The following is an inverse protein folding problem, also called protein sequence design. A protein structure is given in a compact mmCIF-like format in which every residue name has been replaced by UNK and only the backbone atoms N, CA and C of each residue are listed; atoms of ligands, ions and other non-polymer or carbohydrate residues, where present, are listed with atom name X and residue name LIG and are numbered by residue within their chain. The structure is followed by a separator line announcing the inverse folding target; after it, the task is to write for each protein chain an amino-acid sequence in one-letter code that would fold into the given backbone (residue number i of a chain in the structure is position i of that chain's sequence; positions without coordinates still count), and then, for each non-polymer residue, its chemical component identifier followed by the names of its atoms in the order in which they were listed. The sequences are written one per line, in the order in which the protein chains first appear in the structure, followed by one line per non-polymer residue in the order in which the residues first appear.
data_IF_224781262107
#
_entry.id   IF_224781262107
#
_cell.length_a   1.000
_cell.length_b   1.000
_cell.length_c   1.000
_cell.angle_alpha   90.00
_cell.angle_beta   90.00
_cell.angle_gamma   90.00
#
_symmetry.space_group_name_H-M   'P 1'
#
loop_
_entity.id
_entity.type
_entity.pdbx_description
1 polymer ?
#
# COMPACT_ATOMS: atom_id res chain seq x y z
N UNK A 1 -13.69 -48.93 8.08
CA UNK A 1 -12.94 -47.53 8.89
C UNK A 1 -13.47 -46.17 9.06
N UNK A 2 -13.68 -45.64 10.02
CA UNK A 2 -14.21 -44.83 10.68
C UNK A 2 -14.76 -43.67 9.48
N UNK A 3 -15.83 -43.20 8.42
CA UNK A 3 -15.23 -42.28 7.73
C UNK A 3 -15.79 -40.75 8.26
N UNK A 4 -16.58 -40.79 10.01
CA UNK A 4 -16.52 -39.73 10.59
C UNK A 4 -15.23 -38.54 10.40
N UNK A 5 -14.22 -38.95 10.79
CA UNK A 5 -12.98 -38.02 10.60
C UNK A 5 -13.42 -37.39 8.93
N UNK A 6 -13.75 -37.87 8.35
CA UNK A 6 -13.65 -37.39 6.69
C UNK A 6 -14.80 -36.45 6.39
N UNK A 7 -15.76 -36.92 7.01
CA UNK A 7 -17.11 -35.63 6.91
C UNK A 7 -16.88 -34.95 7.81
N UNK A 8 -16.61 -35.16 9.36
CA UNK A 8 -15.91 -33.69 10.37
C UNK A 8 -15.22 -32.71 9.08
N UNK A 9 -14.46 -32.63 8.39
CA UNK A 9 -13.51 -32.23 7.32
C UNK A 9 -14.07 -31.63 6.48
N UNK A 10 -15.35 -32.68 5.38
CA UNK A 10 -16.02 -32.04 4.70
C UNK A 10 -16.74 -30.92 5.10
N UNK A 11 -17.32 -31.22 5.98
CA UNK A 11 -18.30 -30.02 6.78
C UNK A 11 -17.78 -28.72 6.86
N UNK A 12 -16.49 -28.98 7.72
CA UNK A 12 -16.27 -28.01 8.09
C UNK A 12 -15.34 -27.02 6.98
N UNK A 13 -14.73 -27.44 5.80
CA UNK A 13 -14.93 -26.69 4.83
C UNK A 13 -15.82 -25.99 3.72
N UNK A 14 -17.34 -26.90 4.08
CA UNK A 14 -18.23 -26.36 3.72
C UNK A 14 -18.48 -25.08 4.64
N UNK A 15 -18.54 -25.44 5.62
CA UNK A 15 -19.15 -24.46 6.69
C UNK A 15 -18.22 -23.33 6.51
N UNK A 16 -16.60 -23.27 6.11
CA UNK A 16 -15.74 -22.29 6.03
C UNK A 16 -16.19 -21.30 4.55
N UNK A 17 -16.59 -22.17 3.31
CA UNK A 17 -17.09 -21.85 2.25
C UNK A 17 -17.83 -20.71 2.62
N UNK A 18 -18.94 -21.61 3.32
CA UNK A 18 -20.46 -20.90 3.51
C UNK A 18 -20.15 -19.38 3.85
N UNK A 19 -18.98 -19.48 5.51
CA UNK A 19 -18.63 -18.23 5.79
C UNK A 19 -18.28 -17.15 5.06
N UNK A 20 -17.07 -17.37 4.50
CA UNK A 20 -16.87 -16.77 2.91
C UNK A 20 -17.96 -15.76 2.13
N UNK A 21 -18.82 -16.99 1.69
CA UNK A 21 -19.89 -16.63 0.20
C UNK A 21 -20.91 -15.65 1.87
N UNK A 22 -21.09 -15.88 2.74
CA UNK A 22 -21.98 -14.71 3.74
C UNK A 22 -21.33 -13.67 4.39
N UNK A 23 -20.17 -13.71 4.32
CA UNK A 23 -19.26 -12.43 4.49
C UNK A 23 -17.67 -12.02 3.74
N UNK A 24 -18.50 -11.47 2.86
CA UNK A 24 -17.41 -11.65 1.57
C UNK A 24 -16.20 -10.57 1.77
N UNK A 25 -16.41 -9.46 3.00
CA UNK A 25 -15.83 -8.27 3.27
C UNK A 25 -14.67 -8.85 4.44
N UNK A 26 -14.90 -9.99 4.38
CA UNK A 26 -13.58 -11.22 5.59
C UNK A 26 -12.62 -11.36 4.52
N UNK A 27 -12.97 -11.41 3.09
CA UNK A 27 -12.03 -11.67 2.22
C UNK A 27 -10.69 -10.47 2.25
N UNK A 28 -11.56 -9.26 1.93
CA UNK A 28 -10.83 -8.04 1.64
C UNK A 28 -9.90 -8.21 2.98
N UNK A 29 -10.41 -8.35 4.48
CA UNK A 29 -9.48 -8.14 5.40
C UNK A 29 -8.18 -8.69 5.53
N UNK A 30 -8.51 -10.39 5.22
CA UNK A 30 -7.49 -11.41 4.94
C UNK A 30 -6.74 -11.20 3.54
N UNK A 31 -7.30 -10.31 2.99
CA UNK A 31 -5.94 -10.39 2.05
C UNK A 31 -5.11 -9.08 1.91
N UNK A 32 -5.84 -7.73 2.70
CA UNK A 32 -5.08 -6.80 3.58
C UNK A 32 -3.80 -7.22 4.09
N UNK A 33 -3.86 -8.21 5.16
CA UNK A 33 -2.83 -9.09 5.82
C UNK A 33 -2.00 -9.54 5.07
N UNK A 34 -2.26 -10.69 3.96
CA UNK A 34 -1.42 -11.13 2.93
C UNK A 34 -0.74 -10.20 2.27
N UNK A 35 -0.98 -9.40 1.50
CA UNK A 35 -0.22 -8.28 1.23
C UNK A 35 0.85 -7.37 2.00
N UNK A 36 0.01 -7.05 3.02
CA UNK A 36 0.99 -6.28 4.66
C UNK A 36 2.42 -7.13 4.84
N UNK A 37 2.15 -8.28 4.80
CA UNK A 37 2.45 -9.28 5.84
C UNK A 37 4.06 -9.43 4.77
N UNK A 38 3.35 -9.94 3.18
CA UNK A 38 4.18 -9.76 1.81
C UNK A 38 5.23 -8.46 1.31
N UNK A 39 4.61 -7.47 1.90
CA UNK A 39 5.26 -6.18 1.72
C UNK A 39 6.51 -6.07 3.29
N UNK A 40 6.13 -6.30 4.29
CA UNK A 40 6.91 -6.37 5.45
C UNK A 40 8.32 -7.67 5.12
N UNK A 41 8.06 -8.96 4.79
CA UNK A 41 9.00 -9.45 4.43
C UNK A 41 9.81 -9.07 3.26
N UNK A 42 9.81 -8.54 2.05
CA UNK A 42 11.09 -7.98 1.62
C UNK A 42 11.90 -6.37 2.18
N UNK A 43 10.83 -5.71 2.94
CA UNK A 43 11.54 -5.16 3.82
C UNK A 43 12.98 -5.42 4.66
N UNK A 44 12.30 -6.31 4.90
CA UNK A 44 13.34 -7.56 6.02
C UNK A 44 14.31 -7.81 5.65
N UNK A 45 14.09 -8.26 4.18
CA UNK A 45 15.06 -8.95 3.57
C UNK A 45 15.98 -7.77 2.88
N UNK A 46 15.25 -6.61 2.43
CA UNK A 46 16.36 -5.60 1.87
C UNK A 46 16.81 -4.91 3.07
N UNK A 47 17.23 -4.47 4.03
CA UNK A 47 17.29 -3.96 5.18
C UNK A 47 18.48 -5.12 5.63
N UNK A 48 18.17 -6.41 5.92
CA UNK A 48 19.52 -7.29 6.04
C UNK A 48 20.22 -7.06 5.22
N UNK A 49 19.89 -7.22 3.86
CA UNK A 49 21.13 -7.35 2.44
C UNK A 49 21.76 -6.40 2.33
N UNK A 50 21.55 -4.95 2.90
CA UNK A 50 22.79 -3.70 2.71
C UNK A 50 23.46 -3.77 4.08
N UNK A 51 22.94 -4.38 5.03
CA UNK A 51 23.92 -4.54 6.32
C UNK A 51 25.12 -6.12 6.25
N UNK A 52 24.73 -6.86 5.29
CA UNK A 52 25.78 -8.17 4.76
C UNK A 52 26.52 -7.38 3.74
N UNK A 53 26.15 -6.49 2.74
CA UNK A 53 27.01 -6.31 1.75
C UNK A 53 28.09 -5.70 2.13
N UNK A 54 28.25 -4.52 3.36
CA UNK A 54 29.33 -4.09 3.78
C UNK A 54 29.86 -5.00 4.52
N UNK A 55 29.83 -6.33 4.50
CA UNK A 55 30.77 -7.13 5.61
C UNK A 55 31.43 -7.67 4.30
N UNK A 56 31.34 -7.86 2.92
CA UNK A 56 31.52 -8.83 2.01
C UNK A 56 32.91 -8.12 1.04
N UNK A 57 32.72 -7.19 1.49
CA UNK A 57 34.18 -5.95 0.07
C UNK A 57 35.53 -6.42 1.26
N UNK A 58 36.03 -7.09 1.35
CA UNK A 58 37.37 -7.12 1.82
C UNK A 58 38.00 -8.68 1.59
N UNK A 59 38.42 -9.22 0.31
CA UNK A 59 39.94 -9.69 0.10
C UNK A 59 39.62 -11.22 0.40
N UNK A 60 39.78 -12.48 -0.64
CA UNK A 60 39.60 -13.47 -0.94
C UNK A 60 40.55 -14.77 0.00
N UNK A 61 40.64 -16.23 -0.38
CA UNK A 61 39.67 -17.08 -0.82
C UNK A 61 39.00 -17.81 -0.10
N UNK A 62 38.26 -19.77 -0.25
CA UNK A 62 37.80 -20.19 0.09
C UNK A 62 38.78 -21.34 1.01
N UNK A 63 37.77 -22.21 2.20
CA UNK A 63 37.86 -23.28 1.11
C UNK A 63 35.95 -23.81 1.96
N UNK A 64 35.57 -25.10 1.15
CA UNK A 64 34.20 -25.76 2.09
C UNK A 64 34.68 -27.00 3.49
N UNK A 65 33.90 -27.16 3.43
CA UNK A 65 32.47 -27.23 4.44
C UNK A 65 32.43 -27.74 5.97
N UNK A 66 31.41 -27.52 7.00
CA UNK A 66 31.05 -28.26 7.74
C UNK A 66 29.59 -27.85 9.10
N UNK A 67 28.55 -27.49 9.27
CA UNK A 67 27.92 -27.40 9.85
C UNK A 67 28.24 -28.26 11.00
N UNK A 68 27.50 -27.35 12.40
CA UNK A 68 26.01 -28.33 12.55
C UNK A 68 25.69 -26.88 13.73
N UNK A 69 23.87 -27.43 13.97
CA UNK A 69 23.20 -26.38 14.20
C UNK A 69 22.76 -26.67 15.76
N UNK A 70 22.84 -25.46 16.45
CA UNK A 70 21.68 -25.34 18.07
C UNK A 70 20.54 -24.33 17.94
N UNK A 71 19.44 -24.20 18.02
CA UNK A 71 18.56 -23.77 18.61
C UNK A 71 18.31 -22.45 18.86
N UNK A 72 17.15 -21.95 17.98
CA UNK A 72 16.78 -20.59 17.65
C UNK A 72 15.19 -20.16 18.15
N UNK A 73 14.64 -21.77 18.90
CA UNK A 73 12.96 -21.54 18.36
C UNK A 73 12.28 -20.76 20.04
N UNK A 74 13.36 -21.30 21.06
CA UNK A 74 12.74 -20.42 22.62
C UNK A 74 12.41 -18.80 22.32
N UNK A 75 13.51 -18.13 21.87
CA UNK A 75 13.16 -16.40 21.34
C UNK A 75 12.02 -15.83 20.85
N UNK A 76 12.09 -17.17 19.59
CA UNK A 76 10.77 -16.47 18.59
C UNK A 76 8.86 -16.75 19.54
N UNK A 77 8.72 -17.78 20.27
CA UNK A 77 7.65 -17.57 20.87
C UNK A 77 7.57 -16.44 21.94
N UNK A 78 8.34 -16.39 22.78
CA UNK A 78 7.68 -14.52 23.73
C UNK A 78 7.78 -13.31 22.65
N UNK A 79 8.55 -12.99 21.35
CA UNK A 79 7.92 -11.95 20.45
C UNK A 79 6.53 -12.09 19.98
N UNK A 80 6.13 -13.58 19.76
CA UNK A 80 4.70 -13.26 19.18
C UNK A 80 3.95 -13.02 19.79
N UNK A 81 3.82 -12.99 21.11
CA UNK A 81 2.77 -12.81 21.71
C UNK A 81 2.45 -11.22 22.25
N UNK A 82 3.66 -10.61 22.04
CA UNK A 82 3.47 -9.21 22.85
C UNK A 82 3.15 -8.04 21.68
N UNK A 83 3.39 -8.42 20.19
CA UNK A 83 3.12 -7.70 19.25
C UNK A 83 1.67 -7.87 18.48
N UNK A 84 1.12 -9.00 18.61
CA UNK A 84 -0.32 -9.12 18.58
C UNK A 84 -1.26 -8.15 19.14
N UNK A 85 -1.05 -8.06 20.97
CA UNK A 85 -1.93 -7.19 21.32
C UNK A 85 -1.42 -5.77 20.76
N UNK A 86 -0.67 -5.16 20.69
CA UNK A 86 0.14 -3.90 20.25
C UNK A 86 -0.83 -3.30 18.81
N UNK A 87 -1.26 -4.38 17.71
CA UNK A 87 -1.90 -4.01 16.73
C UNK A 87 -3.36 -3.67 17.01
N UNK A 88 -4.07 -4.56 17.84
CA UNK A 88 -5.51 -4.83 18.30
C UNK A 88 -5.67 -3.78 18.70
N UNK A 89 -4.85 -3.50 19.72
CA UNK A 89 -4.60 -1.83 20.30
C UNK A 89 -4.80 -0.58 19.35
N UNK A 90 -4.20 -0.96 18.74
CA UNK A 90 -4.23 0.26 17.44
C UNK A 90 -5.38 0.27 16.41
N UNK A 91 -5.50 -1.18 16.25
CA UNK A 91 -6.63 -1.27 15.71
C UNK A 91 -8.19 -0.30 16.33
N UNK A 92 -8.39 -1.06 17.63
CA UNK A 92 -9.36 -0.58 18.00
C UNK A 92 -9.29 0.89 18.93
N UNK A 93 -8.04 1.44 18.86
CA UNK A 93 -7.88 2.77 18.86
C UNK A 93 -8.37 3.47 17.32
N UNK A 94 -8.47 3.35 16.48
CA UNK A 94 -8.76 4.01 15.09
C UNK A 94 -9.93 3.66 14.69
N UNK A 95 -10.74 2.39 15.39
CA UNK A 95 -12.27 2.08 15.16
C UNK A 95 -13.00 2.47 16.38
N UNK A 96 -12.83 2.97 17.68
CA UNK A 96 -13.45 3.52 18.97
C UNK A 96 -12.79 5.16 19.10
N UNK A 97 -12.06 5.70 18.44
CA UNK A 97 -11.88 6.88 18.74
C UNK A 97 -12.30 8.08 17.48
N UNK A 98 -12.98 8.83 17.50
CA UNK A 98 -13.15 9.89 16.60
C UNK A 98 -12.15 9.72 15.42
N UNK A 99 -12.37 9.15 14.59
CA UNK A 99 -11.64 9.75 12.89
C UNK A 99 -11.91 10.75 12.59
N UNK A 100 -11.95 11.84 13.69
CA UNK A 100 -12.05 13.72 13.06
C UNK A 100 -10.82 14.34 12.98
N UNK A 101 -9.68 13.66 13.08
CA UNK A 101 -8.59 13.88 13.03
C UNK A 101 -7.57 13.88 12.42
N UNK A 102 -7.83 12.89 11.19
CA UNK A 102 -7.19 13.02 9.70
C UNK A 102 -8.14 14.43 9.31
N UNK A 103 -7.36 15.40 8.42
CA UNK A 103 -8.25 16.40 7.58
C UNK A 103 -9.08 15.39 7.18
N UNK A 104 -10.39 16.16 6.53
CA UNK A 104 -11.74 15.47 6.07
C UNK A 104 -11.72 15.71 4.66
N UNK A 105 -10.48 15.17 4.34
CA UNK A 105 -9.87 14.91 2.88
C UNK A 105 -10.78 13.45 2.60
N UNK A 106 -11.96 13.75 1.38
CA UNK A 106 -12.36 12.78 0.44
C UNK A 106 -11.64 11.00 0.43
N UNK A 107 -10.27 11.79 -0.18
CA UNK A 107 -9.05 10.58 -0.42
C UNK A 107 -7.69 10.86 0.61
N UNK A 108 -7.43 9.65 1.49
CA UNK A 108 -6.05 9.68 2.14
C UNK A 108 -5.00 8.91 1.47
N UNK A 109 -3.79 9.27 1.28
CA UNK A 109 -2.52 8.17 0.98
C UNK A 109 -1.59 8.08 2.38
N UNK A 110 -1.51 7.09 2.33
CA UNK A 110 -0.62 6.63 4.00
C UNK A 110 0.64 5.99 3.18
N UNK A 111 1.97 6.25 3.01
CA UNK A 111 2.95 5.52 2.56
C UNK A 111 3.40 5.05 3.86
N UNK A 112 3.73 3.69 3.37
CA UNK A 112 4.05 3.01 4.63
C UNK A 112 5.57 2.34 4.09
N UNK A 113 6.13 2.88 2.92
CA UNK A 113 7.44 1.99 2.77
C UNK A 113 8.14 2.71 1.21
N UNK A 114 9.27 3.53 1.68
CA UNK A 114 10.39 3.28 0.51
C UNK A 114 11.68 2.87 0.39
N UNK A 115 12.18 1.85 -0.42
CA UNK A 115 12.87 1.45 -0.86
C UNK A 115 14.43 1.94 -1.69
N UNK A 116 14.11 3.28 -1.77
CA UNK A 116 14.99 3.98 -2.55
C UNK A 116 14.77 3.99 -3.78
N UNK A 117 13.89 3.45 -4.85
CA UNK A 117 13.12 3.28 -5.74
C UNK A 117 11.55 3.94 -5.88
N UNK A 118 11.36 3.12 -4.96
CA UNK A 118 9.46 2.25 -4.69
C UNK A 118 9.09 3.04 -3.82
N UNK A 119 7.87 3.51 -3.55
CA UNK A 119 7.01 4.04 -2.65
C UNK A 119 6.04 3.58 -3.05
N UNK A 120 6.08 2.70 -1.81
CA UNK A 120 3.97 2.01 -1.20
C UNK A 120 3.42 2.73 -0.70
N UNK A 121 2.31 2.80 -0.78
CA UNK A 121 1.00 3.72 0.01
C UNK A 121 -0.12 2.87 0.33
N UNK A 122 -1.06 3.29 1.43
CA UNK A 122 -2.66 2.78 1.30
C UNK A 122 -3.16 3.64 0.92
N UNK A 123 -4.05 3.92 -0.23
CA UNK A 123 -5.34 4.84 0.00
C UNK A 123 -6.58 4.23 0.19
N UNK A 124 -7.36 5.48 0.63
CA UNK A 124 -8.46 5.39 1.65
C UNK A 124 -9.01 6.49 0.99
N UNK A 125 -10.36 6.23 0.95
CA UNK A 125 -12.02 6.55 0.79
C UNK A 125 -12.93 6.78 1.66
N UNK A 126 -13.07 7.75 1.99
CA UNK A 126 -13.86 8.12 3.08
C UNK A 126 -13.39 7.11 4.18
N UNK A 127 -12.14 7.36 4.66
CA UNK A 127 -12.05 6.59 5.85
C UNK A 127 -11.84 4.93 5.32
N UNK A 128 -12.30 4.36 4.42
CA UNK A 128 -12.38 2.84 4.08
C UNK A 128 -11.05 2.65 2.95
N UNK A 129 -10.62 1.68 3.50
CA UNK A 129 -9.11 1.17 2.47
C UNK A 129 -9.84 0.86 1.21
N UNK A 130 -9.39 1.59 0.11
CA UNK A 130 -9.77 1.66 -1.22
C UNK A 130 -8.82 0.56 -2.11
N UNK A 131 -7.40 1.16 -2.23
CA UNK A 131 -6.25 0.39 -2.57
C UNK A 131 -4.88 0.52 -2.26
N UNK A 132 -4.09 -0.11 -3.11
CA UNK A 132 -2.70 0.12 -2.70
C UNK A 132 -2.21 0.94 -3.98
N UNK A 133 -0.77 1.61 -3.68
CA UNK A 133 -0.44 3.01 -4.47
C UNK A 133 0.74 2.34 -4.52
N UNK A 134 1.69 2.86 -5.65
CA UNK A 134 3.09 2.76 -5.89
C UNK A 134 3.40 4.19 -6.81
N UNK A 135 4.41 4.98 -5.70
CA UNK A 135 4.77 5.80 -6.40
C UNK A 135 6.69 5.78 -7.06
N UNK A 136 6.59 6.49 -7.47
CA UNK A 136 8.84 6.70 -7.56
C UNK A 136 9.15 6.84 -5.80
N UNK A 137 10.39 6.82 -5.69
CA UNK A 137 11.21 7.10 -4.21
C UNK A 137 11.43 8.81 -3.88
N UNK A 138 11.25 9.08 -2.93
CA UNK A 138 11.53 10.19 -2.22
C UNK A 138 13.23 10.75 -2.46
N UNK A 139 12.86 12.42 -2.86
CA UNK A 139 14.01 12.64 -3.33
C UNK A 139 14.44 14.61 -2.89
N UNK A 140 15.02 14.53 -2.02
CA UNK A 140 15.00 16.59 -1.45
C UNK A 140 14.94 16.98 -2.83
N UNK A 141 15.50 16.61 -3.73
CA UNK A 141 15.71 17.23 -4.91
C UNK A 141 15.04 16.82 -6.09
N UNK A 142 14.00 17.85 -6.98
CA UNK A 142 12.86 16.98 -7.81
C UNK A 142 13.98 15.99 -9.15
N UNK A 143 14.10 14.96 -9.36
CA UNK A 143 14.65 14.52 -10.19
C UNK A 143 13.48 13.92 -11.16
N UNK A 144 13.35 14.51 -12.18
CA UNK A 144 12.57 14.27 -13.50
C UNK A 144 12.01 12.27 -13.62
N UNK A 145 10.85 12.05 -13.11
CA UNK A 145 11.14 10.54 -13.71
C UNK A 145 11.11 10.05 -12.97
N UNK A 146 11.52 10.78 -11.68
CA UNK A 146 12.25 9.31 -10.76
C UNK A 146 11.76 10.12 -9.01
N UNK A 147 10.82 11.21 -8.91
CA UNK A 147 10.39 11.68 -7.89
C UNK A 147 9.06 11.55 -7.42
N UNK A 148 8.71 11.34 -6.56
CA UNK A 148 7.29 11.11 -5.70
C UNK A 148 7.07 12.49 -5.29
N UNK A 149 5.62 12.70 -5.43
CA UNK A 149 5.44 14.50 -4.93
C UNK A 149 5.76 14.09 -4.10
N UNK A 150 5.67 15.97 -2.95
CA UNK A 150 5.69 15.86 -1.40
C UNK A 150 4.46 15.28 -0.73
N UNK A 151 4.31 15.37 0.58
CA UNK A 151 3.31 14.72 1.26
C UNK A 151 2.96 16.41 1.67
N UNK A 152 1.13 16.26 1.67
CA UNK A 152 0.37 17.53 1.74
C UNK A 152 -0.89 17.47 1.58
N UNK A 153 -1.47 18.45 1.55
CA UNK A 153 -2.93 18.67 1.19
C UNK A 153 -3.24 18.91 -0.30
N UNK A 154 -3.63 18.61 -1.20
CA UNK A 154 -3.85 18.96 -2.97
C UNK A 154 -5.57 18.86 -3.18
N UNK A 155 -5.82 19.53 -3.65
CA UNK A 155 -7.05 19.55 -4.81
C UNK A 155 -6.76 18.80 -6.18
N UNK A 156 -8.53 17.93 -6.53
CA UNK A 156 -8.43 16.88 -7.50
C UNK A 156 -9.13 17.78 -8.23
N UNK A 157 -8.65 17.41 -9.75
CA UNK A 157 -9.17 17.72 -10.56
C UNK A 157 -9.32 16.87 -11.95
N UNK A 158 -9.98 17.81 -12.97
CA UNK A 158 -9.71 16.63 -14.34
C UNK A 158 -8.65 17.59 -14.92
N UNK A 159 -7.74 17.01 -15.63
CA UNK A 159 -6.78 18.25 -16.34
C UNK A 159 -7.37 17.45 -18.21
N UNK A 160 -7.98 19.01 -18.32
CA UNK A 160 -8.87 19.29 -19.73
C UNK A 160 -7.80 18.82 -20.77
N UNK A 161 -6.68 18.89 -20.43
CA UNK A 161 -5.13 18.60 -21.81
C UNK A 161 -5.15 17.08 -22.67
N UNK A 162 -5.36 17.12 -23.49
CA UNK A 162 -5.20 15.86 -24.20
C UNK A 162 -3.74 15.45 -23.96
N UNK A 163 -3.33 14.74 -22.75
CA UNK A 163 -1.40 14.42 -23.02
C UNK A 163 -1.70 13.50 -23.69
N UNK A 164 -0.71 12.54 -24.15
CA UNK A 164 -0.13 11.44 -24.84
C UNK A 164 -0.31 9.84 -23.97
N UNK A 165 -0.36 9.96 -22.61
CA UNK A 165 -1.12 8.81 -21.37
C UNK A 165 -2.45 9.26 -21.76
N UNK A 166 -3.46 10.48 -21.76
CA UNK A 166 -4.92 10.48 -22.02
C UNK A 166 -5.63 10.06 -22.78
N UNK A 167 -4.51 9.78 -24.55
CA UNK A 167 -5.23 9.60 -25.58
C UNK A 167 -4.71 7.96 -25.52
N UNK A 168 -3.80 7.65 -24.99
CA UNK A 168 -3.77 6.30 -24.69
C UNK A 168 -4.59 5.32 -23.77
N UNK A 169 -5.18 6.02 -22.84
CA UNK A 169 -6.26 5.73 -21.94
C UNK A 169 -7.63 5.70 -23.25
N UNK A 170 -8.25 6.90 -23.78
CA UNK A 170 -9.43 6.89 -24.17
C UNK A 170 -8.82 5.75 -25.49
N UNK A 171 -7.91 5.17 -26.21
CA UNK A 171 -8.00 4.27 -27.18
C UNK A 171 -8.39 2.91 -26.65
N UNK A 172 -8.19 2.82 -25.65
CA UNK A 172 -7.95 1.75 -24.91
C UNK A 172 -9.02 1.38 -24.63
N UNK A 173 -9.75 2.75 -23.57
CA UNK A 173 -10.75 2.18 -22.18
C UNK A 173 -12.16 2.76 -22.98
N UNK A 174 -13.27 2.44 -23.00
CA UNK A 174 -14.72 3.75 -23.65
C UNK A 174 -15.19 4.28 -22.18
N UNK A 175 -14.93 3.48 -21.43
CA UNK A 175 -15.65 4.13 -19.84
C UNK A 175 -14.47 5.20 -19.64
N UNK A 176 -13.49 5.48 -19.92
CA UNK A 176 -12.52 6.74 -19.89
C UNK A 176 -12.65 7.68 -20.54
N UNK A 177 -12.43 9.08 -19.92
CA UNK A 177 -12.41 10.03 -20.61
C UNK A 177 -11.40 11.08 -20.46
N UNK A 178 -10.61 11.90 -19.37
CA UNK A 178 -9.91 12.59 -18.93
C UNK A 178 -9.01 11.61 -17.50
N UNK A 179 -7.79 12.06 -17.32
CA UNK A 179 -6.75 11.67 -16.28
C UNK A 179 -7.62 12.79 -14.78
N UNK A 180 -7.87 12.33 -13.89
CA UNK A 180 -8.18 12.91 -12.18
C UNK A 180 -6.29 13.08 -12.11
N UNK A 181 -6.31 14.52 -11.76
CA UNK A 181 -5.22 15.44 -11.41
C UNK A 181 -5.25 15.45 -10.24
N UNK A 182 -3.65 15.30 -9.96
CA UNK A 182 -3.86 16.06 -8.57
C UNK A 182 -2.98 17.61 -8.42
N UNK A 183 -3.72 18.24 -7.90
CA UNK A 183 -3.28 20.18 -8.71
C UNK A 183 -2.47 20.69 -7.97
N UNK A 184 -2.13 21.84 -8.20
CA UNK A 184 -1.17 22.48 -7.19
C UNK A 184 -0.13 22.47 -6.42
N UNK A 185 0.92 21.26 -7.22
CA UNK A 185 1.77 20.45 -6.41
C UNK A 185 3.33 21.28 -7.51
N UNK A 186 3.70 22.38 -6.28
CA UNK A 186 5.03 23.15 -6.36
C UNK A 186 6.03 22.22 -7.26
N UNK A 187 6.62 23.21 -8.47
CA UNK A 187 7.18 21.86 -9.25
C UNK A 187 6.70 20.86 -10.24
N UNK A 188 5.52 20.78 -10.20
CA UNK A 188 4.90 19.47 -10.72
C UNK A 188 4.32 19.59 -11.83
N UNK A 189 3.69 19.26 -13.24
CA UNK A 189 2.60 19.21 -13.45
C UNK A 189 2.09 17.92 -13.74
N UNK A 190 0.96 17.41 -14.52
CA UNK A 190 0.21 16.81 -14.70
C UNK A 190 0.81 15.22 -14.07
N UNK A 191 0.73 15.36 -12.85
CA UNK A 191 0.56 14.71 -11.71
C UNK A 191 -1.21 13.87 -11.32
N UNK A 192 -1.06 12.41 -12.16
CA UNK A 192 -2.48 11.50 -12.23
C UNK A 192 -2.47 10.19 -11.51
N UNK A 193 -3.58 10.15 -10.85
CA UNK A 193 -3.69 8.85 -9.88
C UNK A 193 -4.04 7.80 -11.59
N UNK A 194 -3.26 7.14 -11.73
CA UNK A 194 -3.28 6.12 -13.25
C UNK A 194 -2.80 4.69 -12.65
N UNK A 195 -3.37 3.82 -13.57
CA UNK A 195 -2.67 2.69 -14.23
C UNK A 195 -1.10 2.09 -14.54
N UNK A 196 -0.51 1.36 -13.65
CA UNK A 196 0.61 0.62 -13.83
C UNK A 196 1.24 -0.68 -12.92
N UNK A 197 2.49 -0.82 -12.83
CA UNK A 197 2.63 -2.25 -12.21
C UNK A 197 3.76 -1.44 -11.50
N UNK A 198 5.13 -1.23 -11.39
CA UNK A 198 6.00 -0.78 -11.26
C UNK A 198 6.75 0.76 -10.91
N UNK A 199 7.63 1.47 -10.39
CA UNK A 199 8.21 2.73 -10.29
C UNK A 199 8.67 3.50 -11.60
N UNK A 200 8.80 2.44 -12.55
CA UNK A 200 9.17 2.21 -14.42
C UNK A 200 7.79 3.22 -14.81
N UNK A 201 6.41 2.45 -14.30
CA UNK A 201 5.34 3.04 -15.20
C UNK A 201 4.59 4.55 -15.01
N UNK A 202 5.57 5.13 -14.09
CA UNK A 202 6.03 6.42 -13.42
C UNK A 202 6.29 7.31 -13.50
N UNK A 203 6.30 8.81 -13.77
CA UNK A 203 6.85 9.83 -13.80
C UNK A 203 7.02 10.77 -12.55
N UNK A 204 6.90 10.49 -11.53
CA UNK A 204 5.77 11.50 -10.23
C UNK A 204 4.47 11.30 -10.00
N UNK A 205 3.65 10.56 -11.26
CA UNK A 205 2.13 10.06 -10.36
C UNK A 205 2.16 8.85 -9.50
N UNK A 206 0.80 8.83 -9.16
CA UNK A 206 0.45 7.92 -8.06
C UNK A 206 -0.10 6.76 -9.02
N UNK A 207 0.17 5.56 -9.10
CA UNK A 207 -0.02 4.36 -9.54
C UNK A 207 -1.09 4.03 -8.33
N UNK A 208 -2.16 3.28 -8.95
CA UNK A 208 -3.34 2.34 -7.97
C UNK A 208 -3.18 0.75 -8.46
N UNK A 209 -3.60 0.21 -7.14
CA UNK A 209 -4.08 -1.39 -7.20
C UNK A 209 -4.25 -2.17 -6.01
N UNK A 210 -4.97 -3.65 -6.50
CA UNK A 210 -5.87 -4.08 -5.93
C UNK A 210 -4.91 -5.01 -4.78
N UNK A 211 -3.68 -5.15 -5.27
CA UNK A 211 -2.70 -5.86 -4.22
C UNK A 211 -1.18 -5.77 -4.82
N UNK A 212 -0.42 -5.70 -4.34
CA UNK A 212 1.13 -6.02 -4.04
C UNK A 212 1.74 -7.18 -4.43
N UNK A 213 2.68 -7.61 -4.99
CA UNK A 213 3.60 -8.63 -5.41
C UNK A 213 4.69 -8.25 -4.48
N UNK A 214 5.04 -9.33 -3.66
CA UNK A 214 6.08 -9.62 -3.04
C UNK A 214 7.19 -10.42 -3.05
N UNK A 215 7.08 -11.29 -4.44
CA UNK A 215 7.83 -12.51 -4.55
C UNK A 215 8.89 -11.75 -6.18
N UNK A 216 8.45 -10.49 -6.34
CA UNK A 216 9.16 -9.90 -7.22
C UNK A 216 10.17 -9.13 -6.72
N UNK A 217 11.39 -9.26 -7.49
CA UNK A 217 12.71 -8.66 -7.23
C UNK A 217 12.71 -6.88 -6.80
N UNK A 218 12.05 -6.61 -7.92
CA UNK A 218 11.42 -5.32 -7.53
C UNK A 218 9.78 -5.00 -6.99
N UNK A 219 9.54 -4.03 -6.02
CA UNK A 219 7.71 -4.03 -5.74
C UNK A 219 7.18 -3.40 -7.24
N UNK A 220 6.58 -4.49 -7.21
CA UNK A 220 5.06 -4.24 -8.07
C UNK A 220 3.98 -4.27 -7.43
N UNK A 221 3.02 -3.39 -8.20
CA UNK A 221 1.25 -4.02 -7.77
C UNK A 221 0.27 -4.38 -9.28
N UNK A 222 -0.18 -5.05 -8.79
CA UNK A 222 -1.29 -6.11 -9.70
C UNK A 222 -2.73 -5.73 -9.67
N UNK A 223 -2.98 -6.24 -10.61
CA UNK A 223 -4.46 -5.58 -10.92
C UNK A 223 -5.04 -3.96 -10.71
N UNK A 224 -3.90 -3.24 -11.93
CA UNK A 224 -3.91 -2.01 -11.65
C UNK A 224 -5.31 -1.37 -12.41
N UNK A 225 -5.58 -2.35 -13.46
CA UNK A 225 -6.31 -1.68 -14.33
C UNK A 225 -7.83 -1.64 -13.62
N UNK A 226 -8.43 -2.63 -12.65
CA UNK A 226 -9.28 -3.20 -12.18
C UNK A 226 -9.44 -1.71 -10.74
N UNK A 227 -8.46 -1.89 -10.11
CA UNK A 227 -8.35 -0.74 -9.15
C UNK A 227 -8.96 0.80 -9.38
N UNK A 228 -8.32 1.07 -10.31
CA UNK A 228 -8.16 2.43 -11.21
C UNK A 228 -9.47 2.62 -11.80
N UNK A 229 -10.29 1.64 -13.10
CA UNK A 229 -11.62 1.95 -13.31
C UNK A 229 -13.00 1.93 -12.17
N UNK A 230 -12.40 1.10 -10.72
CA UNK A 230 -13.24 1.98 -9.58
C UNK A 230 -12.93 3.14 -9.13
N UNK A 231 -11.76 3.37 -8.89
CA UNK A 231 -11.25 4.56 -8.46
C UNK A 231 -12.13 5.77 -9.20
N UNK A 232 -12.09 5.42 -10.93
CA UNK A 232 -12.16 6.92 -11.66
C UNK A 232 -14.09 7.01 -11.52
N UNK A 233 -14.43 5.78 -11.78
CA UNK A 233 -16.03 5.47 -11.87
C UNK A 233 -16.44 6.43 -10.31
N UNK A 234 -15.90 5.68 -9.23
CA UNK A 234 -16.01 6.71 -8.03
C UNK A 234 -15.74 7.95 -8.04
N UNK A 235 -14.88 8.59 -8.04
CA UNK A 235 -14.29 10.10 -8.00
C UNK A 235 -14.57 10.97 -9.03
N UNK A 236 -14.88 10.61 -10.16
CA UNK A 236 -15.22 11.28 -11.27
C UNK A 236 -16.60 12.18 -11.06
N UNK A 237 -18.10 11.42 -10.98
CA UNK A 237 -18.91 11.90 -10.73
C UNK A 237 -18.81 12.98 -9.92
N UNK A 238 -18.24 12.80 -8.97
CA UNK A 238 -18.10 13.63 -7.28
C UNK A 238 -17.63 15.18 -7.95
N UNK A 239 -16.46 15.18 -8.38
CA UNK A 239 -15.23 16.29 -9.63
C UNK A 239 -16.39 16.84 -10.44
N UNK A 240 -17.10 16.26 -11.63
CA UNK A 240 -18.45 16.97 -12.13
C UNK A 240 -19.38 17.88 -11.82
N UNK A 241 -19.82 17.20 -10.45
CA UNK A 241 -20.58 17.86 -9.37
C UNK A 241 -20.42 18.79 -8.66
N UNK A 242 -18.99 19.14 -9.33
CA UNK A 242 -18.14 20.52 -8.47
C UNK A 242 -17.66 20.16 -7.07
N UNK A 243 -18.13 18.90 -6.19
CA UNK A 243 -17.85 18.95 -4.91
C UNK A 243 -16.18 19.35 -4.74
N UNK A 244 -15.48 19.88 -3.61
CA UNK A 244 -14.46 20.07 -3.36
C UNK A 244 -13.58 18.85 -3.07
N UNK A 245 -13.19 18.07 -3.95
CA UNK A 245 -12.16 17.11 -3.47
C UNK A 245 -10.62 17.61 -3.41
N UNK A 246 -10.28 16.60 -2.43
CA UNK A 246 -9.05 16.80 -1.87
C UNK A 246 -8.28 15.29 -1.44
N UNK A 247 -7.44 15.50 -1.92
CA UNK A 247 -6.32 14.21 -1.32
C UNK A 247 -5.22 14.57 -0.41
N UNK A 248 -4.98 13.97 0.59
CA UNK A 248 -4.01 14.27 1.63
C UNK A 248 -3.15 12.92 1.92
N UNK A 249 -1.72 13.38 1.51
CA UNK A 249 -0.89 12.48 1.17
C UNK A 249 0.08 12.51 2.69
N UNK A 250 0.71 11.07 2.90
CA UNK A 250 1.21 11.51 4.10
C UNK A 250 2.45 10.37 4.13
N UNK A 251 3.27 10.99 4.54
CA UNK A 251 5.08 10.32 4.40
C UNK A 251 4.87 9.22 5.69
N UNK A 252 5.85 8.03 5.93
CA UNK A 252 6.02 7.15 6.58
C UNK A 252 5.98 7.09 7.76
N UNK A 253 6.49 8.74 8.06
CA UNK A 253 6.06 9.05 10.36
C UNK A 253 4.84 9.20 10.27
N UNK A 254 3.80 8.95 9.32
CA UNK A 254 2.14 9.05 9.97
C UNK A 254 1.69 8.57 11.21
N UNK A 255 2.41 7.02 11.42
CA UNK A 255 2.31 6.16 12.43
C UNK A 255 2.77 6.81 14.01
N UNK A 256 4.32 7.64 13.91
CA UNK A 256 4.14 8.21 14.90
C UNK A 256 3.71 9.70 15.34
N UNK A 257 3.70 10.15 14.37
CA UNK A 257 2.10 11.22 14.58
C UNK A 257 1.18 10.72 15.18
N UNK A 258 0.40 9.79 14.79
CA UNK A 258 -0.71 9.14 15.68
C UNK A 258 -0.57 8.90 17.12
N UNK A 259 0.27 7.92 17.32
CA UNK A 259 1.21 7.75 18.49
C UNK A 259 1.67 8.99 19.61
N UNK A 260 2.27 9.95 18.96
CA UNK A 260 2.69 11.08 20.09
C UNK A 260 1.20 11.59 20.36
N UNK A 261 0.09 11.93 19.08
CA UNK A 261 -1.23 12.68 19.69
C UNK A 261 -1.96 12.22 20.70
N UNK A 262 -1.78 10.44 20.61
CA UNK A 262 -2.57 9.81 21.58
C UNK A 262 -1.99 9.78 22.94
N UNK A 263 -0.60 9.79 23.57
CA UNK A 263 0.10 10.46 24.73
C UNK A 263 -0.36 11.35 25.09
N UNK A 264 -0.26 12.77 24.39
CA UNK A 264 -0.91 14.40 24.49
C UNK A 264 -2.56 14.24 24.54
N UNK A 265 -3.70 13.08 24.15
CA UNK A 265 -4.68 13.21 24.95
C UNK A 265 -5.22 12.55 26.17
N UNK A 266 -4.36 11.66 26.42
CA UNK A 266 -4.37 10.89 27.29
C UNK A 266 -3.67 11.39 29.16
N UNK A 267 -3.07 12.53 28.50
CA UNK A 267 -2.29 13.29 29.89
C UNK A 267 -3.28 14.34 30.11
#
# INVERSE_FOLDING_TARGET
MNRLPGLLVLAGVILLVLFFYSNPEVLDKIWLWLVGFIGYLIVLLGKGYEKIKGLFIENNPAPNPTTPKENINHKIKHLKETQASDLESIKSLIENEDVATIPEALITILRYLDDGNTTLGLMFIQKKFFAYTLEDTHRDEKVPGGTRIPEGHYKLGINENLSPLTQRYRNRFPWFSHHIEIKEIPNYDKVYVHIGNSHRDTEGCILIADGVNAASTEKMILQSQKAYERFYKMVLPKINQNEPLTINILNENWFEILTKKQQLVNA
#
